data_IF_383379611231
#
_entry.id   IF_383379611231
#
_cell.length_a   1.000
_cell.length_b   1.000
_cell.length_c   1.000
_cell.angle_alpha   90.00
_cell.angle_beta   90.00
_cell.angle_gamma   90.00
#
_symmetry.space_group_name_H-M   'P 1'
#
loop_
_entity.id
_entity.type
_entity.pdbx_description
1 polymer ?
#
# COMPACT_ATOMS: atom_id res chain seq x y z
N UNK A 1 13.90 -11.95 5.83
CA UNK A 1 13.24 -10.97 7.14
C UNK A 1 13.84 -9.59 6.25
N UNK A 2 12.68 -8.48 6.62
CA UNK A 2 12.74 -7.47 6.54
C UNK A 2 12.91 -6.33 7.17
N UNK A 3 13.47 -6.79 8.30
CA UNK A 3 13.63 -6.03 9.60
C UNK A 3 14.66 -5.41 9.11
N UNK A 4 14.55 -4.08 9.44
CA UNK A 4 16.22 -3.39 10.00
C UNK A 4 16.60 -3.99 10.95
N UNK A 5 18.27 -4.35 10.48
CA UNK A 5 18.86 -5.20 11.95
C UNK A 5 18.72 -4.13 12.60
N UNK A 6 18.75 -4.91 14.27
CA UNK A 6 18.73 -3.74 15.10
C UNK A 6 17.38 -3.28 15.42
N UNK A 7 16.43 -3.13 14.59
CA UNK A 7 15.22 -2.80 14.64
C UNK A 7 13.78 -3.82 14.81
N UNK A 8 13.67 -4.33 16.26
CA UNK A 8 12.61 -5.42 16.49
C UNK A 8 11.26 -4.89 15.66
N UNK A 9 10.38 -5.93 15.34
CA UNK A 9 9.36 -5.62 14.65
C UNK A 9 8.00 -5.43 16.47
N UNK A 10 7.81 -3.89 16.09
CA UNK A 10 6.49 -3.59 16.92
C UNK A 10 5.53 -3.55 16.94
N UNK A 11 4.45 -3.98 17.46
CA UNK A 11 2.80 -3.65 17.72
C UNK A 11 2.64 -2.40 17.67
N UNK A 12 1.60 -2.02 16.19
CA UNK A 12 0.88 -0.86 15.83
C UNK A 12 0.10 -0.31 17.14
N UNK A 13 -0.02 0.87 17.63
CA UNK A 13 -0.82 1.64 18.61
C UNK A 13 -2.09 1.70 17.62
N UNK A 14 -3.01 2.20 17.98
CA UNK A 14 -4.49 2.75 17.86
C UNK A 14 -4.32 3.96 16.58
N UNK A 15 -3.51 5.01 16.82
CA UNK A 15 -3.08 6.05 15.80
C UNK A 15 -2.61 5.41 14.94
N UNK A 16 -1.40 4.91 14.87
CA UNK A 16 -0.72 4.15 13.70
C UNK A 16 -1.18 3.22 12.67
N UNK A 17 -3.11 2.56 13.38
CA UNK A 17 -3.58 1.77 12.71
C UNK A 17 -4.49 2.38 11.98
N UNK A 18 -4.61 3.48 12.45
CA UNK A 18 -6.10 4.28 11.77
C UNK A 18 -4.86 5.25 10.65
N UNK A 19 -4.48 5.38 10.53
CA UNK A 19 -3.15 6.66 9.99
C UNK A 19 -2.71 6.17 9.15
N UNK A 20 -1.46 5.15 9.14
CA UNK A 20 -0.58 4.95 8.16
C UNK A 20 -0.80 3.26 7.61
N UNK A 21 -1.49 2.42 8.82
CA UNK A 21 -1.48 0.68 8.37
C UNK A 21 -2.71 0.26 8.27
N UNK A 22 -3.97 0.64 8.71
CA UNK A 22 -4.88 0.61 8.27
C UNK A 22 -5.89 0.48 6.85
N UNK A 23 -6.50 -0.52 6.63
CA UNK A 23 -7.08 -1.52 5.13
C UNK A 23 -8.37 -1.51 5.84
N UNK A 24 -9.21 -1.31 4.42
CA UNK A 24 -10.68 -1.01 4.84
C UNK A 24 -10.89 -1.83 2.89
N UNK A 25 -11.82 -2.49 2.70
CA UNK A 25 -12.92 -2.97 1.98
C UNK A 25 -14.11 -2.80 2.11
N UNK A 26 -14.55 -2.53 0.68
CA UNK A 26 -15.99 -2.79 0.23
C UNK A 26 -16.08 -3.34 -1.50
N UNK A 27 -17.30 -3.73 -1.58
CA UNK A 27 -17.41 -4.63 -3.26
C UNK A 27 -17.43 -3.82 -3.94
N UNK A 28 -16.78 -3.34 -5.27
CA UNK A 28 -17.02 -2.68 -6.27
C UNK A 28 -18.37 -2.83 -7.12
N UNK A 29 -18.63 -1.80 -8.39
CA UNK A 29 -19.75 -2.18 -8.84
C UNK A 29 -19.52 -2.83 -9.88
N UNK A 30 -18.14 -3.97 -10.14
CA UNK A 30 -17.55 -4.81 -10.94
C UNK A 30 -18.04 -6.05 -9.68
N UNK A 31 -18.64 -7.48 -11.30
CA UNK A 31 -18.64 -8.66 -10.07
C UNK A 31 -17.07 -9.20 -9.59
N UNK A 32 -16.79 -9.63 -8.66
CA UNK A 32 -15.39 -10.30 -8.16
C UNK A 32 -14.16 -9.25 -7.69
N UNK A 33 -14.39 -7.97 -7.53
CA UNK A 33 -13.85 -7.00 -7.62
C UNK A 33 -13.82 -5.94 -6.42
N UNK A 34 -13.35 -5.89 -5.77
CA UNK A 34 -13.23 -5.20 -3.96
C UNK A 34 -12.54 -3.80 -4.24
N UNK A 35 -13.23 -2.63 -4.10
CA UNK A 35 -11.88 -1.09 -3.51
C UNK A 35 -11.99 -1.71 -2.56
N UNK A 36 -10.44 -1.01 -2.52
CA UNK A 36 -9.66 -0.94 -1.35
C UNK A 36 -8.92 0.34 -0.18
N UNK A 37 -9.22 0.34 0.40
CA UNK A 37 -8.61 2.00 1.02
C UNK A 37 -7.36 1.52 1.92
N UNK A 38 -6.31 2.21 1.12
CA UNK A 38 -5.03 1.86 2.36
C UNK A 38 -4.74 2.86 2.89
N UNK A 39 -4.65 3.29 4.41
CA UNK A 39 -4.31 4.35 5.09
C UNK A 39 -3.41 5.29 4.88
N UNK A 40 -1.87 4.85 3.92
CA UNK A 40 -1.14 5.61 3.55
C UNK A 40 -1.53 5.74 2.14
N UNK A 41 -2.54 5.49 1.33
CA UNK A 41 -2.55 5.37 -0.06
C UNK A 41 -3.97 5.95 -0.15
N UNK A 42 -4.45 6.57 0.26
CA UNK A 42 -5.68 7.32 0.60
C UNK A 42 -6.04 8.31 -0.68
N UNK A 43 -4.57 8.60 -1.54
CA UNK A 43 -5.42 9.14 -2.51
C UNK A 43 -5.24 8.16 -3.96
N UNK A 44 -5.18 7.02 -3.66
CA UNK A 44 -4.84 6.07 -4.53
C UNK A 44 -6.36 5.21 -4.86
N UNK A 45 -6.79 5.29 -5.80
CA UNK A 45 -7.18 4.05 -6.49
C UNK A 45 -6.52 2.98 -5.87
N UNK A 46 -7.10 1.44 -5.21
CA UNK A 46 -6.62 0.04 -5.31
C UNK A 46 -7.91 -0.93 -4.92
N UNK A 47 -7.81 -2.21 -6.06
CA UNK A 47 -8.72 -2.86 -6.41
C UNK A 47 -8.15 -4.06 -6.22
N UNK A 48 -9.02 -5.19 -5.29
CA UNK A 48 -8.69 -6.30 -5.60
C UNK A 48 -9.52 -7.14 -5.89
N UNK A 49 -8.81 -8.42 -6.80
CA UNK A 49 -9.56 -8.82 -7.70
C UNK A 49 -8.86 -10.36 -7.94
N UNK A 50 -9.54 -11.43 -8.34
CA UNK A 50 -8.71 -12.35 -8.66
C UNK A 50 -8.33 -12.49 -10.56
N UNK A 51 -7.25 -13.10 -10.22
CA UNK A 51 -6.61 -13.08 -12.34
C UNK A 51 -7.36 -14.76 -12.70
N UNK A 52 -6.86 -15.00 -13.57
CA UNK A 52 -7.64 -15.95 -14.56
C UNK A 52 -7.03 -17.83 -13.75
N UNK A 53 -6.26 -17.55 -12.98
CA UNK A 53 -5.62 -18.83 -12.32
C UNK A 53 -6.34 -18.77 -11.14
N UNK A 54 -7.11 -17.56 -10.44
CA UNK A 54 -7.66 -17.67 -9.50
C UNK A 54 -6.80 -17.14 -7.92
N UNK A 55 -5.47 -16.34 -8.52
CA UNK A 55 -4.76 -15.47 -7.36
C UNK A 55 -5.35 -14.24 -7.14
N UNK A 56 -5.24 -13.86 -5.91
CA UNK A 56 -5.82 -12.61 -5.47
C UNK A 56 -4.28 -11.61 -6.01
N UNK A 57 -4.84 -10.47 -6.54
CA UNK A 57 -4.17 -9.00 -7.19
C UNK A 57 -4.35 -8.30 -6.78
N UNK A 58 -3.95 -7.52 -5.97
CA UNK A 58 -4.20 -5.90 -5.58
C UNK A 58 -3.03 -5.05 -7.10
N UNK A 59 -4.16 -4.14 -7.46
CA UNK A 59 -3.83 -3.41 -8.50
C UNK A 59 -4.08 -1.82 -7.85
N UNK A 60 -3.41 -1.15 -8.04
CA UNK A 60 -2.93 0.46 -7.96
C UNK A 60 -2.11 0.97 -9.24
N UNK A 61 -2.28 2.23 -8.92
CA UNK A 61 -1.04 3.17 -9.46
C UNK A 61 -0.31 3.47 -8.97
N UNK A 62 0.99 3.33 -9.61
CA UNK A 62 2.21 2.74 -8.82
C UNK A 62 3.00 3.97 -9.98
N UNK A 63 3.71 5.18 -9.89
CA UNK A 63 5.13 6.06 -10.57
C UNK A 63 3.96 6.48 -11.85
N UNK A 64 2.90 6.81 -11.72
CA UNK A 64 1.96 7.08 -13.05
C UNK A 64 1.38 6.20 -13.52
N UNK A 65 1.80 4.83 -13.73
CA UNK A 65 1.59 3.68 -14.81
C UNK A 65 0.15 2.77 -13.64
N UNK A 66 -0.78 2.89 -14.40
CA UNK A 66 -2.63 2.45 -13.93
C UNK A 66 -2.36 1.05 -13.83
N UNK A 67 -2.93 0.20 -12.93
CA UNK A 67 -3.05 -1.60 -13.29
C UNK A 67 -1.72 -2.25 -12.34
N UNK A 68 -1.15 -1.27 -11.84
CA UNK A 68 0.04 -2.32 -11.48
C UNK A 68 -0.03 -3.79 -10.53
N UNK A 69 0.62 -4.27 -10.44
CA UNK A 69 0.20 -5.41 -8.98
C UNK A 69 1.34 -4.75 -7.86
N UNK A 70 0.56 -4.64 -6.56
CA UNK A 70 0.88 -3.95 -5.67
C UNK A 70 1.66 -4.91 -4.73
N UNK A 71 2.62 -4.90 -4.59
CA UNK A 71 3.62 -6.17 -3.93
C UNK A 71 4.22 -5.74 -2.86
N UNK A 72 4.44 -4.29 -2.22
CA UNK A 72 4.70 -4.11 -1.01
C UNK A 72 4.67 -2.71 -0.78
N UNK A 73 4.24 -1.81 0.42
CA UNK A 73 4.16 -0.46 0.76
C UNK A 73 4.78 -0.35 1.99
N UNK A 74 5.85 0.46 2.22
CA UNK A 74 6.48 0.82 3.28
C UNK A 74 6.05 2.13 4.04
N UNK A 75 5.53 2.42 4.80
CA UNK A 75 5.74 4.09 5.66
C UNK A 75 6.86 4.18 6.79
N UNK A 76 7.27 5.47 5.89
CA UNK A 76 8.12 5.71 7.24
C UNK A 76 7.22 6.52 8.18
N UNK A 77 7.34 6.64 9.10
CA UNK A 77 7.06 7.97 10.61
C UNK A 77 7.80 8.66 10.51
N UNK A 78 7.64 9.64 10.52
CA UNK A 78 8.15 11.04 11.67
C UNK A 78 7.90 11.57 12.57
N UNK A 79 8.12 11.89 13.69
CA UNK A 79 7.56 12.73 14.82
C UNK A 79 7.81 14.21 15.02
N UNK A 80 6.55 14.65 15.09
CA UNK A 80 7.17 16.37 15.17
C UNK A 80 6.44 16.46 16.33
N UNK A 81 6.88 17.48 17.52
CA UNK A 81 5.83 18.22 18.42
C UNK A 81 5.12 16.74 18.98
N UNK A 82 5.77 15.65 19.11
CA UNK A 82 4.90 14.87 19.70
C UNK A 82 3.81 13.60 19.10
N UNK A 83 3.62 14.35 17.75
CA UNK A 83 2.91 14.00 16.95
C UNK A 83 3.22 13.08 15.72
N UNK A 84 2.81 11.98 15.88
CA UNK A 84 3.11 10.85 15.00
C UNK A 84 2.81 11.06 13.35
N UNK A 85 3.26 11.63 12.51
CA UNK A 85 2.91 11.77 11.00
C UNK A 85 3.89 11.23 10.14
N UNK A 86 3.28 10.69 8.52
CA UNK A 86 4.18 9.61 7.94
C UNK A 86 4.87 10.79 7.20
N UNK A 87 6.25 11.04 6.91
CA UNK A 87 7.12 11.27 6.21
C UNK A 87 7.21 10.83 4.84
N UNK A 88 7.23 10.04 4.52
CA UNK A 88 7.09 9.14 2.84
C UNK A 88 6.79 7.51 2.86
N UNK A 89 5.84 7.28 1.58
CA UNK A 89 5.93 6.13 1.48
C UNK A 89 6.09 5.27 0.33
N UNK A 90 6.95 4.39 0.44
CA UNK A 90 7.23 3.52 -0.91
C UNK A 90 6.44 2.58 -1.18
N UNK A 91 6.25 2.48 -2.32
CA UNK A 91 5.58 1.54 -2.98
C UNK A 91 5.80 0.98 -3.85
N UNK A 92 6.25 -0.57 -3.91
CA UNK A 92 6.71 -1.14 -4.60
C UNK A 92 5.70 -2.35 -5.66
N UNK A 93 5.98 -2.21 -6.10
CA UNK A 93 4.90 -3.09 -7.30
C UNK A 93 5.46 -3.89 -8.62
N UNK A 94 5.11 -4.26 -8.86
CA UNK A 94 5.14 -4.95 -11.08
C UNK A 94 4.28 -4.70 -11.83
N UNK A 95 4.92 -4.84 -12.91
CA UNK A 95 3.84 -4.82 -14.43
C UNK A 95 3.05 -6.24 -14.62
N UNK A 96 1.83 -6.49 -14.42
CA UNK A 96 1.57 -7.71 -14.59
C UNK A 96 1.66 -8.31 -15.70
N UNK A 97 2.17 -7.61 -16.70
CA UNK A 97 2.30 -8.10 -18.20
C UNK A 97 3.73 -8.67 -18.69
N UNK A 98 4.61 -7.40 -18.18
CA UNK A 98 6.20 -7.48 -18.33
C UNK A 98 6.91 -8.18 -16.89
N UNK A 99 6.13 -8.37 -15.95
CA UNK A 99 6.90 -8.76 -14.63
C UNK A 99 8.07 -7.83 -13.86
N UNK A 100 7.87 -6.43 -14.63
CA UNK A 100 8.68 -6.06 -14.17
C UNK A 100 8.64 -4.87 -13.21
N UNK A 101 9.81 -4.65 -12.43
CA UNK A 101 9.69 -4.03 -11.05
C UNK A 101 9.12 -2.80 -11.16
N UNK A 102 8.27 -2.03 -10.77
CA UNK A 102 7.84 -0.71 -10.85
C UNK A 102 7.99 0.12 -8.90
N UNK A 103 7.97 1.12 -8.99
CA UNK A 103 8.12 1.59 -7.74
C UNK A 103 7.97 3.30 -7.49
N UNK A 104 7.55 3.99 -6.84
CA UNK A 104 7.30 5.07 -6.36
C UNK A 104 7.83 5.57 -4.81
N UNK A 105 8.39 6.37 -4.50
CA UNK A 105 8.77 7.18 -3.32
C UNK A 105 7.65 8.14 -3.12
N UNK A 106 6.84 8.28 -2.77
CA UNK A 106 5.60 9.32 -1.73
C UNK A 106 5.88 10.09 -1.21
N UNK A 107 6.51 11.39 -1.08
CA UNK A 107 6.44 12.08 0.44
C UNK A 107 5.02 13.16 0.67
N UNK A 108 4.42 13.08 1.92
CA UNK A 108 3.02 13.28 2.02
C UNK A 108 3.60 14.67 2.02
N UNK A 109 2.62 15.59 1.06
CA UNK A 109 2.58 17.51 1.11
C UNK A 109 1.71 17.89 1.98
#
# INVERSE_FOLDING_TARGET
MFEKEGKPREELNMIERTTAYGVTSKPSDVPGEFMVAIASLRDRDCTLRLDEHGNVMALTTIDGKKGMLLRRVFVQMTTSWGIPTVDYVDIFGVDPKTLAPVYEKKKNK
#
